data_IF_318704673642
#
_entry.id   IF_318704673642
#
_cell.length_a   1.000
_cell.length_b   1.000
_cell.length_c   1.000
_cell.angle_alpha   90.00
_cell.angle_beta   90.00
_cell.angle_gamma   90.00
#
_symmetry.space_group_name_H-M   'P 1'
#
loop_
_entity.id
_entity.type
_entity.pdbx_description
1 polymer ?
#
# COMPACT_ATOMS: atom_id res chain seq x y z
N UNK A 1 5.25 -21.59 -12.04
CA UNK A 1 6.05 -21.37 -11.41
C UNK A 1 4.98 -21.25 -9.79
N UNK A 2 5.73 -21.81 -8.74
CA UNK A 2 4.91 -21.90 -7.31
C UNK A 2 4.35 -20.49 -6.93
N UNK A 3 2.98 -20.56 -6.80
CA UNK A 3 2.46 -19.67 -6.16
C UNK A 3 2.69 -19.07 -4.69
N UNK A 4 3.64 -18.46 -3.69
CA UNK A 4 3.84 -18.11 -3.05
C UNK A 4 2.79 -17.72 -2.02
N UNK A 5 1.52 -18.07 -2.17
CA UNK A 5 0.76 -17.68 -1.37
C UNK A 5 0.46 -19.27 -0.62
N UNK A 6 0.87 -20.10 -1.48
CA UNK A 6 0.23 -21.31 -0.69
C UNK A 6 1.40 -22.09 0.49
N UNK A 7 2.19 -21.56 0.50
CA UNK A 7 3.25 -22.22 2.13
C UNK A 7 2.68 -21.17 2.92
N UNK A 8 1.98 -19.81 2.68
CA UNK A 8 1.05 -19.72 3.67
C UNK A 8 -0.28 -18.99 3.70
N UNK A 9 -1.16 -20.00 2.93
CA UNK A 9 -2.41 -19.87 2.55
C UNK A 9 -3.39 -19.28 3.90
N UNK A 10 -2.99 -19.36 5.03
CA UNK A 10 -4.30 -18.98 5.81
C UNK A 10 -3.87 -17.99 5.79
N UNK A 11 -3.30 -16.96 6.48
CA UNK A 11 -2.46 -15.54 6.14
C UNK A 11 -3.61 -14.33 4.72
N UNK A 12 -3.00 -15.25 3.43
CA UNK A 12 -3.60 -14.84 2.62
C UNK A 12 -5.00 -14.94 2.32
N UNK A 13 -5.84 -15.91 3.03
CA UNK A 13 -7.23 -15.91 3.36
C UNK A 13 -7.85 -14.62 3.99
N UNK A 14 -7.27 -14.64 5.28
CA UNK A 14 -7.49 -13.33 5.88
C UNK A 14 -7.19 -11.95 4.92
N UNK A 15 -6.19 -11.88 4.08
CA UNK A 15 -6.24 -10.52 3.30
C UNK A 15 -7.52 -10.74 2.13
N UNK A 16 -7.97 -11.98 1.58
CA UNK A 16 -9.01 -12.14 0.78
C UNK A 16 -10.39 -11.85 1.34
N UNK A 17 -10.52 -12.36 2.52
CA UNK A 17 -11.86 -12.07 3.21
C UNK A 17 -11.88 -10.62 3.45
N UNK A 18 -10.87 -9.71 3.84
CA UNK A 18 -10.78 -8.49 4.01
C UNK A 18 -11.27 -7.39 2.63
N UNK A 19 -10.38 -8.19 1.85
CA UNK A 19 -10.55 -7.63 0.37
C UNK A 19 -11.71 -7.73 -0.04
N UNK A 20 -12.59 -8.64 -0.20
CA UNK A 20 -14.13 -9.00 -0.22
C UNK A 20 -14.96 -8.24 0.78
N UNK A 21 -14.58 -7.96 1.68
CA UNK A 21 -15.44 -6.72 2.74
C UNK A 21 -15.41 -5.55 1.98
N UNK A 22 -14.14 -5.15 1.85
CA UNK A 22 -14.33 -3.77 1.26
C UNK A 22 -14.46 -3.74 -0.37
N UNK A 23 -14.59 -4.65 -1.05
CA UNK A 23 -15.51 -4.19 -2.44
C UNK A 23 -16.89 -4.29 -2.22
N UNK A 24 -17.24 -5.48 -1.57
CA UNK A 24 -18.51 -5.38 -0.89
C UNK A 24 -19.35 -4.01 0.22
N UNK A 25 -18.23 -3.16 0.44
CA UNK A 25 -19.34 -1.99 1.60
C UNK A 25 -19.08 -0.94 0.37
N UNK A 26 -18.01 -0.81 -0.05
CA UNK A 26 -17.43 0.32 -0.87
C UNK A 26 -17.37 0.42 -2.77
N UNK A 27 -17.67 -0.99 -3.28
CA UNK A 27 -17.71 -0.71 -4.34
C UNK A 27 -16.59 -1.70 -5.19
N UNK A 28 -16.39 -1.99 -6.18
CA UNK A 28 -14.98 -2.18 -6.97
C UNK A 28 -14.43 -0.47 -7.00
N UNK A 29 -12.56 -0.87 -7.39
CA UNK A 29 -12.00 0.20 -7.72
C UNK A 29 -12.57 1.04 -9.03
N UNK A 30 -13.04 0.52 -9.97
CA UNK A 30 -13.91 1.21 -11.17
C UNK A 30 -15.13 1.98 -10.55
N UNK A 31 -15.45 1.36 -9.43
CA UNK A 31 -16.95 2.36 -9.27
C UNK A 31 -16.83 3.40 -8.57
N UNK A 32 -15.74 2.98 -7.66
CA UNK A 32 -15.11 4.32 -6.80
C UNK A 32 -14.49 5.68 -7.53
N UNK A 33 -13.83 4.93 -8.58
CA UNK A 33 -13.12 5.83 -9.48
C UNK A 33 -14.71 6.89 -10.16
N UNK A 34 -15.92 6.26 -10.55
CA UNK A 34 -17.32 6.73 -11.38
C UNK A 34 -17.62 7.80 -10.51
N UNK A 35 -17.48 7.34 -9.24
CA UNK A 35 -18.12 8.56 -8.53
C UNK A 35 -17.79 9.89 -8.41
N UNK A 36 -15.78 10.33 -9.04
CA UNK A 36 -15.37 11.35 -9.10
C UNK A 36 -15.60 12.16 -7.73
N UNK A 37 -16.62 12.40 -7.20
CA UNK A 37 -16.31 13.57 -5.90
C UNK A 37 -16.99 12.68 -4.67
N UNK A 38 -16.64 12.53 -3.45
CA UNK A 38 -16.91 11.84 -2.64
C UNK A 38 -16.85 12.75 -0.83
N UNK A 39 -18.27 12.63 -0.11
CA UNK A 39 -18.15 13.61 0.78
C UNK A 39 -16.82 13.47 1.93
N UNK A 40 -16.50 14.40 2.60
CA UNK A 40 -15.26 14.39 3.57
C UNK A 40 -15.54 13.01 4.12
N UNK A 41 -16.62 13.09 5.08
CA UNK A 41 -16.47 11.28 5.97
C UNK A 41 -16.44 10.48 5.20
N UNK A 42 -17.22 10.07 4.19
CA UNK A 42 -17.07 9.10 3.43
C UNK A 42 -15.60 8.54 3.33
N UNK A 43 -15.48 9.84 2.41
CA UNK A 43 -13.83 9.65 1.96
C UNK A 43 -12.66 9.35 2.71
N UNK A 44 -13.17 9.73 4.44
CA UNK A 44 -12.03 9.67 5.56
C UNK A 44 -12.51 7.97 5.96
N UNK A 45 -13.40 7.41 5.90
CA UNK A 45 -13.91 5.78 6.12
C UNK A 45 -13.40 5.26 4.99
N UNK A 46 -13.48 5.33 4.21
CA UNK A 46 -13.12 4.48 3.16
C UNK A 46 -11.16 4.67 3.03
N UNK A 47 -10.66 5.99 3.17
CA UNK A 47 -9.10 6.57 3.46
C UNK A 47 -8.45 5.37 4.65
N UNK A 48 -9.64 5.31 5.85
CA UNK A 48 -9.35 4.05 7.17
C UNK A 48 -8.98 3.13 6.32
N UNK A 49 -10.34 2.53 6.18
CA UNK A 49 -10.16 0.75 5.67
C UNK A 49 -8.70 0.68 4.85
N UNK A 50 -8.91 1.42 3.53
CA UNK A 50 -8.00 1.02 2.95
C UNK A 50 -6.52 1.34 3.63
N UNK A 51 -6.17 2.05 4.28
CA UNK A 51 -4.89 1.56 5.71
C UNK A 51 -4.90 0.64 6.17
N UNK A 52 -5.72 0.28 6.62
CA UNK A 52 -5.84 -1.27 7.22
C UNK A 52 -5.34 -2.63 6.35
N UNK A 53 -6.21 -2.36 5.20
CA UNK A 53 -5.63 -3.04 3.85
C UNK A 53 -3.98 -2.99 3.78
N UNK A 54 -3.75 -1.60 3.53
CA UNK A 54 -2.41 -2.03 3.00
C UNK A 54 -1.90 -2.06 4.46
N UNK A 55 -1.76 -1.79 5.64
CA UNK A 55 -0.98 -2.19 6.42
C UNK A 55 -0.74 -3.96 6.51
N UNK A 56 -2.10 -4.70 6.42
CA UNK A 56 -2.47 -6.03 6.05
C UNK A 56 -0.79 -6.34 5.07
N UNK A 57 -1.58 -5.90 3.96
CA UNK A 57 -0.48 -6.55 2.73
C UNK A 57 1.05 -5.80 3.06
N UNK A 58 1.36 -4.99 3.78
CA UNK A 58 2.31 -4.34 3.81
C UNK A 58 3.49 -5.57 5.08
N UNK A 59 2.65 -6.05 5.74
CA UNK A 59 2.99 -7.37 6.95
C UNK A 59 3.12 -8.67 5.97
N UNK A 60 2.16 -9.19 5.14
CA UNK A 60 2.08 -10.07 4.65
C UNK A 60 3.59 -10.35 3.26
N UNK A 61 3.57 -8.71 2.68
CA UNK A 61 5.01 -8.81 1.79
C UNK A 61 6.32 -9.10 2.66
N UNK A 62 6.46 -8.24 3.82
CA UNK A 62 6.89 -8.67 4.57
C UNK A 62 7.58 -10.13 5.36
N UNK A 63 6.73 -10.82 5.01
CA UNK A 63 6.17 -12.19 5.93
C UNK A 63 7.07 -13.17 4.21
N UNK A 64 6.63 -12.55 3.27
CA UNK A 64 7.07 -13.18 1.80
C UNK A 64 8.67 -13.05 1.33
N UNK A 65 8.77 -11.37 1.98
CA UNK A 65 10.54 -11.44 1.39
C UNK A 65 11.45 -11.87 2.53
N UNK A 66 10.68 -12.11 3.70
CA UNK A 66 11.55 -13.06 4.50
C UNK A 66 12.01 -14.51 4.05
N UNK A 67 10.91 -15.02 2.76
CA UNK A 67 11.27 -16.37 2.47
C UNK A 67 11.99 -16.15 1.26
N UNK A 68 12.45 -15.48 0.78
CA UNK A 68 13.07 -15.10 -0.48
C UNK A 68 14.69 -14.93 0.22
N UNK A 69 15.73 -15.93 -0.80
CA UNK A 69 17.25 -15.71 -0.48
C UNK A 69 17.52 -14.28 -0.79
N UNK A 70 18.28 -14.23 -0.06
CA UNK A 70 19.32 -13.07 -0.35
C UNK A 70 19.63 -12.76 -1.69
N UNK A 71 19.55 -11.39 -2.56
CA UNK A 71 19.78 -11.40 -3.54
C UNK A 71 21.34 -11.45 -3.83
N UNK A 72 22.23 -12.47 -4.32
CA UNK A 72 23.37 -12.55 -5.02
C UNK A 72 23.43 -11.70 -6.04
N UNK A 73 22.67 -10.94 -6.70
CA UNK A 73 23.31 -10.07 -7.36
C UNK A 73 23.80 -8.45 -7.21
N UNK A 74 25.14 -7.99 -6.85
CA UNK A 74 25.10 -7.02 -6.96
C UNK A 74 24.38 -5.71 -7.19
N UNK A 75 23.90 -4.48 -6.05
CA UNK A 75 22.86 -3.72 -6.78
C UNK A 75 24.04 -3.03 -8.37
N UNK A 76 22.64 -3.02 -9.43
CA UNK A 76 23.86 -2.16 -10.42
C UNK A 76 23.65 -0.82 -9.82
N UNK A 77 24.82 -0.03 -10.08
CA UNK A 77 25.82 1.16 -9.96
C UNK A 77 24.76 1.91 -11.12
N UNK A 78 24.54 3.32 -10.53
CA UNK A 78 23.90 3.97 -10.85
C UNK A 78 23.30 4.15 -12.23
N UNK A 79 22.32 3.80 -12.69
CA UNK A 79 21.41 3.72 -13.64
C UNK A 79 21.53 4.88 -14.26
N UNK A 80 21.63 5.39 -15.52
CA UNK A 80 21.87 6.90 -15.80
C UNK A 80 20.68 6.88 -16.03
N UNK A 81 20.20 8.51 -15.92
CA UNK A 81 19.03 8.77 -15.82
C UNK A 81 17.84 9.08 -16.78
N UNK A 82 17.59 7.98 -16.88
CA UNK A 82 16.62 7.74 -18.33
C UNK A 82 15.47 9.49 -18.62
N UNK A 83 15.64 9.70 -19.55
CA UNK A 83 14.91 11.48 -19.84
C UNK A 83 13.32 11.00 -20.12
N UNK A 84 12.36 11.29 -18.58
CA UNK A 84 10.74 10.66 -18.63
C UNK A 84 9.99 11.79 -19.75
N UNK A 85 9.79 10.76 -21.48
CA UNK A 85 8.54 11.55 -22.24
C UNK A 85 7.49 11.19 -21.15
N UNK A 86 7.13 12.96 -21.00
CA UNK A 86 5.72 12.89 -20.66
C UNK A 86 4.70 12.46 -21.58
N UNK A 87 3.96 11.47 -21.17
CA UNK A 87 2.86 10.77 -22.08
C UNK A 87 1.69 11.59 -21.08
N UNK A 88 0.36 12.16 -21.90
CA UNK A 88 -0.44 12.76 -21.72
C UNK A 88 -1.21 10.94 -21.80
N UNK A 89 -1.96 10.72 -20.54
CA UNK A 89 -2.96 10.00 -20.28
C UNK A 89 -3.72 10.18 -20.28
N UNK A 90 -4.83 9.61 -20.61
CA UNK A 90 -6.22 9.99 -20.51
C UNK A 90 -6.41 8.81 -19.71
N UNK A 91 -7.25 9.41 -18.52
CA UNK A 91 -7.55 8.60 -17.08
C UNK A 91 -9.01 7.79 -17.98
N UNK A 92 -9.45 6.71 -17.80
CA UNK A 92 -10.62 5.85 -18.00
C UNK A 92 -10.77 5.18 -16.94
N UNK A 93 -11.87 5.49 -16.45
CA UNK A 93 -12.44 4.73 -15.05
C UNK A 93 -12.72 3.41 -15.42
N UNK A 94 -13.03 3.26 -16.28
CA UNK A 94 -13.53 1.75 -17.32
C UNK A 94 -12.31 0.42 -17.22
N UNK A 95 -11.01 0.97 -17.19
CA UNK A 95 -10.06 0.55 -17.73
C UNK A 95 -8.69 0.24 -16.57
N UNK A 96 -9.59 -0.30 -15.25
CA UNK A 96 -8.52 -0.22 -14.08
C UNK A 96 -7.10 -0.50 -14.29
N UNK A 97 -6.81 -1.66 -15.18
CA UNK A 97 -5.61 -2.19 -15.55
C UNK A 97 -4.00 -1.20 -16.54
N UNK A 98 -5.06 -0.31 -16.84
CA UNK A 98 -4.42 0.50 -17.48
C UNK A 98 -3.74 1.65 -16.62
N UNK A 99 -3.84 1.73 -15.58
CA UNK A 99 -4.01 3.12 -14.49
C UNK A 99 -2.46 2.68 -14.15
N UNK A 100 -2.06 3.56 -13.61
CA UNK A 100 -0.50 3.56 -12.89
C UNK A 100 -0.40 3.75 -11.58
N UNK A 101 -1.00 2.91 -11.13
CA UNK A 101 -1.08 2.25 -9.74
C UNK A 101 0.38 2.01 -9.01
N UNK A 102 0.27 2.65 -8.06
CA UNK A 102 1.81 2.32 -7.01
C UNK A 102 1.21 2.10 -5.64
N UNK A 103 1.77 0.76 -5.52
CA UNK A 103 2.02 0.36 -3.49
C UNK A 103 3.12 0.40 -3.20
N UNK A 104 3.27 1.61 -2.02
CA UNK A 104 4.10 1.93 -1.42
C UNK A 104 4.64 0.97 -0.45
N UNK A 105 4.95 -0.28 -0.16
CA UNK A 105 5.25 -1.26 1.08
C UNK A 105 6.24 -0.41 1.75
N UNK A 106 7.18 -0.04 1.86
CA UNK A 106 7.72 1.11 2.46
C UNK A 106 6.74 2.31 2.71
N UNK A 107 6.52 2.66 4.43
CA UNK A 107 6.33 3.87 4.42
C UNK A 107 7.66 4.77 4.35
N UNK A 108 7.74 5.57 3.12
CA UNK A 108 8.21 6.69 2.85
C UNK A 108 8.00 7.92 3.97
N UNK A 109 8.42 7.63 5.35
CA UNK A 109 8.10 8.98 6.14
C UNK A 109 7.30 9.73 5.41
N UNK A 110 6.61 10.11 5.28
CA UNK A 110 5.93 11.25 4.19
C UNK A 110 6.99 12.37 4.37
N UNK A 111 7.64 12.83 3.01
CA UNK A 111 8.86 14.03 3.59
C UNK A 111 7.90 14.91 4.63
N UNK A 112 7.97 15.34 5.12
CA UNK A 112 7.61 16.47 5.83
C UNK A 112 7.72 17.33 4.89
N UNK A 113 6.36 17.66 4.45
CA UNK A 113 6.41 18.87 3.48
C UNK A 113 7.14 19.86 3.76
N UNK A 114 8.66 20.05 2.54
CA UNK A 114 9.69 20.61 2.75
C UNK A 114 9.20 21.83 2.95
N UNK A 115 9.60 22.72 4.27
CA UNK A 115 8.56 23.56 5.13
C UNK A 115 9.25 24.39 3.79
N UNK A 116 7.81 25.05 3.17
CA UNK A 116 8.08 26.31 2.28
C UNK A 116 7.63 27.25 2.95
N UNK A 117 8.74 28.00 2.16
CA UNK A 117 9.26 28.82 3.35
C UNK A 117 7.54 29.84 3.81
N UNK A 118 7.68 30.13 4.96
CA UNK A 118 6.42 30.89 5.75
C UNK A 118 6.39 32.30 5.67
N UNK A 119 6.10 32.34 4.36
CA UNK A 119 5.98 33.33 3.27
C UNK A 119 4.61 33.54 2.50
N UNK A 120 3.19 33.39 3.23
CA UNK A 120 1.96 33.69 2.81
C UNK A 120 0.88 32.68 3.36
N UNK A 121 0.03 33.39 4.44
CA UNK A 121 -0.97 33.17 4.48
C UNK A 121 -2.01 32.36 2.84
N UNK A 122 -2.15 31.69 2.74
CA UNK A 122 -3.43 31.47 1.51
C UNK A 122 -4.58 31.61 2.22
N UNK A 123 -5.18 32.48 1.92
CA UNK A 123 -6.65 33.06 2.30
C UNK A 123 -7.39 31.69 2.03
N UNK A 124 -7.49 30.55 2.10
CA UNK A 124 -8.63 29.77 2.18
C UNK A 124 -9.66 30.02 1.89
N UNK A 125 -9.89 30.43 -0.03
CA UNK A 125 -11.18 30.68 0.00
C UNK A 125 -12.09 29.82 1.41
N UNK A 126 -13.67 30.40 2.31
CA UNK A 126 -14.24 29.49 2.48
C UNK A 126 -14.90 28.47 2.05
N UNK A 127 -14.89 28.22 0.95
CA UNK A 127 -15.45 26.85 -0.14
C UNK A 127 -13.99 26.05 -0.63
N UNK A 128 -12.71 26.19 0.16
CA UNK A 128 -11.64 24.88 0.20
C UNK A 128 -11.71 24.34 1.25
N UNK A 129 -12.45 24.77 2.44
CA UNK A 129 -12.86 23.36 3.19
C UNK A 129 -13.43 22.39 2.57
N UNK A 130 -13.75 22.32 1.29
CA UNK A 130 -14.76 21.17 0.14
C UNK A 130 -15.20 19.88 1.33
N UNK A 131 -16.45 20.29 1.37
CA UNK A 131 -17.03 19.14 1.77
C UNK A 131 -17.12 17.56 0.79
N UNK A 132 -16.58 18.26 -0.50
CA UNK A 132 -16.00 17.12 -1.66
C UNK A 132 -14.42 16.76 -1.60
N UNK A 133 -14.20 15.02 -1.57
CA UNK A 133 -13.10 15.33 -2.10
C UNK A 133 -12.97 14.45 -3.66
N UNK A 134 -12.16 14.57 -3.97
CA UNK A 134 -11.88 13.51 -5.07
C UNK A 134 -11.74 12.08 -4.62
N UNK A 135 -12.64 11.31 -5.37
CA UNK A 135 -12.80 9.77 -4.73
C UNK A 135 -11.43 8.85 -5.65
N UNK A 136 -10.61 10.04 -6.67
CA UNK A 136 -9.97 9.42 -7.22
C UNK A 136 -8.31 8.27 -6.55
N UNK A 137 -7.82 9.19 -5.52
CA UNK A 137 -6.44 8.57 -4.54
C UNK A 137 -7.20 7.27 -4.28
N UNK A 138 -8.77 7.04 -3.70
CA UNK A 138 -8.93 6.06 -3.22
C UNK A 138 -9.17 4.94 -4.08
N UNK A 139 -9.48 5.02 -5.12
CA UNK A 139 -9.60 4.25 -6.29
C UNK A 139 -8.77 3.64 -6.65
N UNK A 140 -7.12 4.70 -6.90
CA UNK A 140 -6.00 3.82 -7.11
C UNK A 140 -5.29 3.11 -6.22
N UNK A 141 -5.89 3.45 -4.72
CA UNK A 141 -5.07 2.80 -3.78
C UNK A 141 -5.93 1.62 -3.42
N UNK A 142 -7.14 0.93 -4.04
CA UNK A 142 -7.83 -0.03 -3.86
C UNK A 142 -7.36 -0.98 -4.65
N UNK A 143 -7.11 -0.23 -5.75
CA UNK A 143 -6.79 -1.02 -7.33
C UNK A 143 -5.64 -1.24 -6.78
N UNK A 144 -4.52 -0.64 -5.94
CA UNK A 144 -2.67 -1.39 -5.39
C UNK A 144 -3.08 -2.65 -4.68
N UNK A 145 -3.81 -2.40 -3.80
CA UNK A 145 -3.84 -3.74 -2.96
C UNK A 145 -4.65 -4.77 -4.11
N UNK A 146 -5.29 -4.51 -4.44
CA UNK A 146 -5.97 -5.75 -5.08
C UNK A 146 -4.17 -6.19 -6.28
N UNK A 147 -3.88 -5.42 -7.24
CA UNK A 147 -2.51 -6.02 -7.95
C UNK A 147 -1.77 -6.43 -6.70
N UNK A 148 -1.49 -6.03 -5.71
CA UNK A 148 -0.68 -6.62 -5.06
C UNK A 148 -0.62 -7.99 -4.19
N UNK A 149 -2.26 -8.33 -4.44
CA UNK A 149 -2.70 -9.36 -3.53
C UNK A 149 -2.97 -10.77 -4.65
N UNK A 150 -3.32 -10.17 -6.17
CA UNK A 150 -2.78 -11.02 -7.13
C UNK A 150 -1.87 -11.48 -7.62
N UNK A 151 -0.86 -10.45 -7.76
CA UNK A 151 0.66 -10.94 -7.73
C UNK A 151 1.75 -10.51 -6.25
N UNK A 152 1.59 -10.87 -5.63
CA UNK A 152 2.55 -10.21 -4.56
C UNK A 152 4.14 -10.46 -4.91
N UNK A 153 4.79 -11.33 -5.63
CA UNK A 153 5.58 -11.67 -5.55
C UNK A 153 6.97 -10.14 -6.36
N UNK A 154 6.27 -9.79 -7.17
CA UNK A 154 7.19 -8.75 -7.49
C UNK A 154 7.27 -7.86 -6.46
N UNK A 155 6.21 -8.14 -6.12
CA UNK A 155 6.58 -6.80 -4.41
C UNK A 155 7.25 -6.71 -3.45
N UNK A 156 7.64 -8.29 -3.35
CA UNK A 156 8.10 -9.30 -2.24
C UNK A 156 9.68 -9.29 -2.41
N UNK A 157 9.92 -9.19 -3.87
CA UNK A 157 10.92 -9.48 -3.95
C UNK A 157 11.66 -7.55 -4.39
N UNK A 158 11.03 -6.93 -4.67
CA UNK A 158 11.37 -5.73 -4.75
C UNK A 158 11.87 -4.60 -3.30
N UNK A 159 11.10 -5.71 -1.92
CA UNK A 159 10.99 -5.45 -0.77
C UNK A 159 12.07 -6.14 0.06
N UNK A 160 12.59 -7.01 -0.20
CA UNK A 160 13.64 -8.07 0.39
C UNK A 160 14.45 -7.39 0.07
N UNK A 161 14.84 -7.01 -1.45
CA UNK A 161 16.54 -6.27 -1.93
C UNK A 161 16.55 -5.07 -1.27
N UNK A 162 15.37 -4.51 -1.11
CA UNK A 162 15.55 -3.35 0.26
C UNK A 162 15.85 -3.54 1.47
N UNK A 163 15.27 -4.34 1.99
CA UNK A 163 15.51 -4.74 3.35
C UNK A 163 16.66 -5.23 3.60
N UNK A 164 17.17 -5.92 2.61
CA UNK A 164 18.79 -6.42 2.50
C UNK A 164 19.69 -5.65 3.12
N UNK A 165 19.35 -4.41 2.39
CA UNK A 165 19.95 -3.16 1.87
C UNK A 165 20.05 -2.64 3.43
N UNK A 166 18.83 -2.18 4.02
CA UNK A 166 18.27 -1.75 4.96
C UNK A 166 17.07 -1.55 6.26
N UNK A 167 18.11 -2.71 7.31
CA UNK A 167 17.52 -3.56 7.67
C UNK A 167 16.30 -3.23 8.81
N UNK A 168 17.09 -2.20 9.03
CA UNK A 168 16.12 -1.02 10.18
C UNK A 168 14.93 -0.98 9.62
N UNK A 169 14.49 -0.64 8.74
CA UNK A 169 12.92 -0.64 7.70
C UNK A 169 12.29 -1.36 7.96
N UNK A 170 12.85 -2.69 7.87
CA UNK A 170 11.57 -4.13 8.37
C UNK A 170 10.67 -3.71 9.81
N UNK A 171 11.57 -2.94 10.44
CA UNK A 171 10.11 -2.68 11.66
C UNK A 171 8.92 -1.50 11.38
N UNK A 172 9.54 -0.74 10.61
CA UNK A 172 8.78 0.48 9.69
C UNK A 172 7.10 -0.39 9.72
N UNK A 173 7.52 -1.23 8.92
CA UNK A 173 6.57 -2.17 7.93
C UNK A 173 5.02 -2.91 8.83
N UNK A 174 5.62 -2.79 10.09
CA UNK A 174 4.87 -3.34 10.95
C UNK A 174 3.93 -1.76 12.07
N UNK A 175 4.14 -1.01 11.91
CA UNK A 175 3.34 0.28 12.13
C UNK A 175 2.53 0.43 11.73
N UNK A 176 1.49 0.66 12.20
CA UNK A 176 -0.21 0.74 12.12
C UNK A 176 -0.58 1.71 13.07
N UNK A 177 -1.74 2.23 12.80
CA UNK A 177 -2.63 3.32 13.73
C UNK A 177 -3.66 2.11 14.63
N UNK A 178 -3.62 1.77 15.97
CA UNK A 178 -4.20 1.76 16.45
C UNK A 178 -5.94 1.35 16.41
N UNK A 179 -6.55 2.06 15.38
CA UNK A 179 -8.11 1.76 14.90
C UNK A 179 -8.00 1.38 13.84
N UNK A 180 -6.98 0.25 13.10
CA UNK A 180 -6.61 -0.55 12.22
C UNK A 180 -7.18 -1.66 12.41
N UNK A 181 -6.71 -2.25 13.55
CA UNK A 181 -6.90 -3.99 13.47
C UNK A 181 -8.35 -4.27 13.94
N UNK A 182 -9.30 -3.46 14.35
CA UNK A 182 -10.89 -3.99 15.07
C UNK A 182 -11.64 -3.94 13.18
N UNK A 183 -10.84 -3.57 12.29
CA UNK A 183 -11.47 -3.23 10.98
C UNK A 183 -11.07 -4.72 10.38
N UNK A 184 -10.00 -5.29 10.51
CA UNK A 184 -9.93 -6.41 9.99
C UNK A 184 -10.62 -8.00 10.76
N UNK A 185 -10.47 -7.21 11.97
CA UNK A 185 -10.59 -8.59 13.40
C UNK A 185 -9.14 -8.60 14.03
N UNK A 186 -9.45 -7.78 15.19
CA UNK A 186 -8.32 -7.89 16.04
C UNK A 186 -7.47 -9.14 15.62
N UNK A 187 -7.81 -10.00 16.17
CA UNK A 187 -7.00 -11.73 15.93
C UNK A 187 -6.39 -12.22 14.75
N UNK A 188 -7.55 -12.27 13.92
CA UNK A 188 -6.77 -11.87 12.57
C UNK A 188 -5.61 -11.31 12.10
N UNK A 189 -5.85 -9.58 12.39
CA UNK A 189 -4.60 -8.91 12.33
C UNK A 189 -3.41 -9.33 13.52
N UNK A 190 -3.81 -9.55 14.27
CA UNK A 190 -2.79 -9.98 15.55
C UNK A 190 -2.15 -11.39 14.85
N UNK A 191 -2.84 -12.10 14.22
CA UNK A 191 -1.99 -13.39 14.05
C UNK A 191 -1.04 -13.19 13.37
N UNK A 192 -1.16 -12.23 11.54
CA UNK A 192 -0.40 -12.15 10.46
C UNK A 192 0.15 -10.59 11.51
N UNK A 193 0.14 -9.79 11.90
CA UNK A 193 1.45 -9.63 12.85
C UNK A 193 2.32 -10.06 13.66
N UNK A 194 2.23 -10.81 14.41
CA UNK A 194 2.91 -11.87 14.91
C UNK A 194 3.81 -12.79 14.39
N UNK A 195 3.21 -13.26 12.72
CA UNK A 195 4.22 -13.67 12.01
C UNK A 195 5.25 -12.94 11.18
N UNK A 196 4.54 -11.71 11.17
CA UNK A 196 5.61 -10.66 10.23
C UNK A 196 6.16 -9.69 11.24
N UNK A 197 6.40 -10.10 12.64
CA UNK A 197 7.40 -9.64 13.48
C UNK A 197 8.47 -10.85 13.45
N UNK A 198 8.49 -12.43 13.78
CA UNK A 198 9.35 -13.40 13.32
C UNK A 198 9.72 -13.09 12.14
N UNK A 199 9.45 -12.74 10.92
CA UNK A 199 10.02 -12.12 9.56
C UNK A 199 10.75 -11.37 9.94
N UNK A 200 10.28 -10.29 10.67
CA UNK A 200 11.70 -9.02 10.53
C UNK A 200 12.70 -9.59 11.38
N UNK A 201 12.34 -10.07 11.95
CA UNK A 201 13.85 -10.74 12.98
C UNK A 201 14.95 -11.39 12.26
N UNK A 202 14.49 -12.00 10.91
CA UNK A 202 15.55 -12.56 9.53
C UNK A 202 16.35 -11.43 9.35
N UNK A 203 15.84 -10.25 9.39
CA UNK A 203 16.24 -9.12 8.54
C UNK A 203 17.46 -8.35 9.50
N UNK A 204 17.33 -8.21 10.95
CA UNK A 204 18.04 -8.27 11.67
C UNK A 204 19.25 -8.79 12.46
N UNK A 205 19.45 -10.00 11.92
CA UNK A 205 20.64 -10.66 12.09
C UNK A 205 21.14 -10.68 10.51
N UNK A 206 21.29 -10.28 9.74
CA UNK A 206 22.09 -10.79 8.25
C UNK A 206 22.79 -9.65 7.83
#
# INVERSE_FOLDING_TARGET
>A
MTDIRQTRRSLWLIAQSFINVLASIFGRSEEIAARHTILRDEWRLICQWLRAGEALMRMLLLIEAAALPKPNTPMPLLREKRMRKKRMMEFRPDKPDDWRVRFSAILLERRRPRRRDAGAPRKSDPWDAARFKSAWPLAERAEALLRVFNDPLPYAQRLARRLHAVPHRARELLRHTPDLPPLVGAVAFGTVGAAAGVACATFDTS
#
